data_IF_771045603652
#
_entry.id   IF_771045603652
#
_cell.length_a   1.000
_cell.length_b   1.000
_cell.length_c   1.000
_cell.angle_alpha   90.00
_cell.angle_beta   90.00
_cell.angle_gamma   90.00
#
_symmetry.space_group_name_H-M   'P 1'
#
loop_
_entity.id
_entity.type
_entity.pdbx_description
1 polymer ?
#
# COMPACT_ATOMS: atom_id res chain seq x y z
N UNK A 1 11.86 19.70 21.09
CA UNK A 1 10.86 18.16 21.05
C UNK A 1 11.25 17.73 19.86
N UNK A 2 11.19 16.29 20.33
CA UNK A 2 11.56 15.08 19.13
C UNK A 2 10.54 15.00 18.44
N UNK A 3 10.50 14.64 16.77
CA UNK A 3 9.74 14.66 16.15
C UNK A 3 9.46 13.06 16.40
N UNK A 4 7.96 12.22 16.24
CA UNK A 4 7.83 11.02 16.13
C UNK A 4 8.88 10.28 14.60
N UNK A 5 9.09 9.40 14.94
CA UNK A 5 9.62 8.25 13.92
C UNK A 5 8.18 7.82 12.82
N UNK A 6 8.58 7.74 11.97
CA UNK A 6 7.58 6.72 10.81
C UNK A 6 6.94 5.44 11.02
N UNK A 7 7.74 5.23 11.97
CA UNK A 7 7.67 3.84 12.07
C UNK A 7 8.27 3.01 13.48
N UNK A 8 7.84 2.26 14.51
CA UNK A 8 8.68 1.73 15.83
C UNK A 8 9.30 0.63 15.16
N UNK A 9 10.78 0.83 16.10
CA UNK A 9 11.70 0.10 15.67
C UNK A 9 11.44 -1.78 15.84
N UNK A 10 11.72 -2.58 15.26
CA UNK A 10 10.82 -4.11 15.40
C UNK A 10 9.84 -4.03 14.99
N UNK A 11 9.02 -3.15 14.16
CA UNK A 11 7.91 -3.34 13.07
C UNK A 11 8.33 -3.45 11.73
N UNK A 12 7.61 -3.80 10.85
CA UNK A 12 7.73 -3.87 9.71
C UNK A 12 7.20 -2.79 8.72
N UNK A 13 7.87 -1.93 7.49
CA UNK A 13 7.40 -1.03 6.56
C UNK A 13 6.59 -1.93 5.57
N UNK A 14 5.70 -2.33 5.28
CA UNK A 14 5.31 -2.81 3.72
C UNK A 14 5.44 -1.76 2.94
N UNK A 15 6.41 -2.24 1.53
CA UNK A 15 6.69 -1.24 0.50
C UNK A 15 5.78 -1.83 -1.06
N UNK A 16 5.04 -0.74 -1.61
CA UNK A 16 4.73 -0.97 -2.98
C UNK A 16 5.58 0.21 -3.92
N UNK A 17 5.90 -0.47 -4.76
CA UNK A 17 6.76 0.25 -5.64
C UNK A 17 6.38 -0.19 -7.06
N UNK A 18 5.34 0.57 -7.63
CA UNK A 18 4.27 0.00 -8.95
C UNK A 18 3.87 1.53 -10.11
N UNK A 19 3.97 1.22 -10.99
CA UNK A 19 3.59 2.63 -12.23
C UNK A 19 2.13 2.00 -12.54
N UNK A 20 1.85 3.07 -13.33
CA UNK A 20 0.18 2.67 -13.92
C UNK A 20 0.38 3.17 -15.56
N UNK A 21 -0.63 2.85 -15.80
CA UNK A 21 -0.81 3.18 -17.09
C UNK A 21 -0.23 4.68 -17.29
N UNK A 22 0.60 5.31 -18.89
CA UNK A 22 0.57 6.64 -19.10
C UNK A 22 -0.41 8.17 -19.14
N UNK A 23 -0.82 8.40 -18.03
CA UNK A 23 -1.64 9.33 -17.80
C UNK A 23 -2.59 9.12 -17.41
N UNK A 24 -2.84 7.55 -16.77
CA UNK A 24 -4.07 7.64 -15.63
C UNK A 24 -3.19 8.01 -14.23
N UNK A 25 -2.46 8.53 -13.67
CA UNK A 25 -2.09 8.34 -12.35
C UNK A 25 -3.15 9.76 -11.60
N UNK A 26 -3.74 10.44 -12.12
CA UNK A 26 -4.95 11.08 -11.60
C UNK A 26 -5.96 10.25 -11.29
N UNK A 27 -6.70 9.72 -12.15
CA UNK A 27 -7.85 8.99 -12.25
C UNK A 27 -7.70 7.92 -11.05
N UNK A 28 -6.75 7.28 -11.38
CA UNK A 28 -5.90 5.85 -10.04
C UNK A 28 -5.91 6.26 -8.59
N UNK A 29 -5.30 7.90 -8.63
CA UNK A 29 -5.59 7.98 -7.20
C UNK A 29 -7.06 8.19 -6.55
N UNK A 30 -7.76 9.26 -7.45
CA UNK A 30 -9.18 9.26 -7.13
C UNK A 30 -10.11 7.74 -6.87
N UNK A 31 -9.90 6.75 -7.57
CA UNK A 31 -10.14 5.31 -7.58
C UNK A 31 -10.21 4.72 -6.41
N UNK A 32 -8.62 5.15 -6.05
CA UNK A 32 -7.55 4.36 -4.88
C UNK A 32 -8.63 4.84 -3.57
N UNK A 33 -8.60 6.15 -3.51
CA UNK A 33 -8.90 6.74 -2.51
C UNK A 33 -10.70 6.59 -2.03
N UNK A 34 -11.10 7.09 -3.19
CA UNK A 34 -12.73 6.06 -2.83
C UNK A 34 -12.91 4.41 -2.63
N UNK A 35 -11.75 3.95 -3.10
CA UNK A 35 -12.17 2.59 -2.79
C UNK A 35 -11.65 2.77 -0.61
N UNK A 36 -11.00 3.04 -0.84
CA UNK A 36 -9.72 3.08 0.38
C UNK A 36 -10.92 3.73 1.43
N UNK A 37 -11.86 4.86 0.90
CA UNK A 37 -12.49 5.24 2.26
C UNK A 37 -13.92 4.05 2.38
N UNK A 38 -13.96 3.48 1.69
CA UNK A 38 -15.38 3.14 1.18
C UNK A 38 -15.80 1.80 2.53
N UNK A 39 -14.99 1.46 3.44
CA UNK A 39 -14.82 0.72 4.63
C UNK A 39 -14.63 -0.72 4.58
N UNK A 40 -14.20 -1.39 3.00
CA UNK A 40 -14.13 -2.54 1.98
C UNK A 40 -12.96 -2.86 2.11
N UNK A 41 -11.71 -2.15 2.78
CA UNK A 41 -10.42 -2.75 2.76
C UNK A 41 -9.97 -3.57 3.77
N UNK A 42 -9.79 -5.04 3.47
CA UNK A 42 -9.16 -6.18 4.24
C UNK A 42 -8.25 -5.65 5.46
N UNK A 43 -7.44 -4.75 4.78
CA UNK A 43 -6.01 -4.72 5.46
C UNK A 43 -6.34 -3.35 7.07
N UNK A 44 -7.69 -2.72 6.72
CA UNK A 44 -7.94 -1.90 7.91
C UNK A 44 -8.98 -2.80 9.27
N UNK A 45 -9.07 -4.18 8.85
CA UNK A 45 -9.43 -5.03 9.56
C UNK A 45 -8.62 -6.04 10.59
N UNK A 46 -7.54 -5.80 10.44
CA UNK A 46 -6.29 -6.37 10.73
C UNK A 46 -5.95 -5.68 12.43
N UNK A 47 -5.80 -5.97 13.45
CA UNK A 47 -5.14 -6.04 14.88
C UNK A 47 -3.54 -5.55 14.35
N UNK A 48 -2.86 -6.28 13.38
CA UNK A 48 -1.56 -6.38 12.89
C UNK A 48 -0.94 -4.80 12.34
N UNK A 49 -2.21 -4.42 11.80
CA UNK A 49 -1.75 -2.77 11.31
C UNK A 49 -1.66 -1.92 12.39
N UNK A 50 -0.42 -1.37 12.30
CA UNK A 50 -0.09 -0.14 13.65
C UNK A 50 -0.69 1.41 12.66
N UNK A 51 0.02 1.87 11.62
CA UNK A 51 -0.66 3.13 10.97
C UNK A 51 -1.16 2.23 9.56
N UNK A 52 -2.16 3.18 9.07
CA UNK A 52 -2.63 2.74 7.49
C UNK A 52 -1.61 3.29 6.42
N UNK A 53 -1.77 2.36 5.33
CA UNK A 53 -0.80 3.06 4.06
C UNK A 53 -1.36 4.03 3.83
N UNK A 54 0.22 5.33 3.45
CA UNK A 54 -0.37 6.06 2.66
C UNK A 54 0.21 6.00 1.09
N UNK A 55 -0.87 6.56 0.12
CA UNK A 55 -0.15 6.53 -1.32
C UNK A 55 0.77 7.57 -1.93
N UNK A 56 1.94 7.58 -2.27
CA UNK A 56 3.33 8.67 -2.10
C UNK A 56 2.83 8.41 -4.04
N UNK A 57 2.92 9.83 -4.56
CA UNK A 57 3.42 9.83 -6.29
C UNK A 57 4.93 10.25 -5.98
N UNK A 58 5.49 10.02 -7.05
CA UNK A 58 6.84 10.11 -7.34
C UNK A 58 6.79 12.00 -7.72
N UNK A 59 7.70 12.35 -7.19
CA UNK A 59 8.01 14.04 -7.80
C UNK A 59 8.13 13.86 -8.96
N UNK A 60 8.79 13.21 -9.53
CA UNK A 60 9.15 13.20 -11.06
C UNK A 60 8.16 12.54 -12.22
N UNK A 61 7.52 11.90 -11.95
CA UNK A 61 6.60 11.06 -12.43
C UNK A 61 5.50 10.13 -11.99
N UNK A 62 4.11 11.73 -12.94
CA UNK A 62 3.15 11.37 -12.18
C UNK A 62 2.58 9.79 -12.44
N UNK A 63 3.28 8.93 -12.64
CA UNK A 63 2.58 7.71 -13.22
C UNK A 63 3.10 6.79 -12.14
N UNK A 64 3.76 7.12 -11.39
CA UNK A 64 5.02 6.01 -10.63
C UNK A 64 4.67 6.23 -9.16
N UNK A 65 3.82 5.11 -8.29
CA UNK A 65 3.42 5.61 -6.61
C UNK A 65 4.06 4.51 -6.05
N UNK A 66 4.13 5.07 -4.64
CA UNK A 66 4.82 4.03 -3.69
C UNK A 66 3.42 4.35 -2.81
N UNK A 67 3.11 2.67 -2.19
CA UNK A 67 1.90 2.64 -1.13
C UNK A 67 3.23 1.91 0.30
N UNK A 68 3.03 2.96 1.48
CA UNK A 68 4.00 2.35 2.57
C UNK A 68 3.14 2.30 3.71
N UNK A 69 2.77 1.31 4.47
CA UNK A 69 2.50 1.45 5.82
C UNK A 69 3.23 1.09 7.04
N UNK A 70 2.83 1.05 8.50
CA UNK A 70 3.35 -0.20 8.99
C UNK A 70 2.61 -1.16 9.56
N UNK A 71 3.30 -2.06 10.04
CA UNK A 71 2.57 -3.21 10.08
C UNK A 71 3.29 -3.91 11.56
N UNK A 72 2.59 -4.63 12.76
CA UNK A 72 3.59 -5.20 13.71
C UNK A 72 4.16 -5.98 13.28
N UNK A 73 3.30 -7.16 12.19
CA UNK A 73 3.36 -8.42 11.82
C UNK A 73 3.56 -8.80 10.18
N UNK A 74 4.59 -8.99 9.42
CA UNK A 74 4.69 -9.11 7.89
C UNK A 74 3.76 -10.40 7.47
N UNK A 75 3.70 -10.86 8.17
CA UNK A 75 2.95 -12.46 7.70
C UNK A 75 0.96 -12.27 8.08
N UNK A 76 0.86 -11.16 8.54
CA UNK A 76 -0.42 -10.69 8.97
C UNK A 76 -0.88 -10.20 7.87
N UNK A 77 0.34 -9.24 7.07
CA UNK A 77 -0.66 -8.17 5.99
C UNK A 77 -0.57 -9.49 5.27
N UNK A 78 0.61 -10.44 4.64
CA UNK A 78 1.01 -11.24 3.84
C UNK A 78 -0.12 -11.99 3.44
N UNK A 79 -0.79 -12.60 4.56
CA UNK A 79 -1.52 -13.71 4.29
C UNK A 79 -3.16 -12.99 3.95
N UNK A 80 -3.50 -11.65 4.63
CA UNK A 80 -4.44 -10.61 3.74
C UNK A 80 -4.07 -10.56 2.14
N UNK A 81 -2.90 -9.88 1.72
CA UNK A 81 -2.70 -9.91 0.64
C UNK A 81 -2.64 -10.62 -0.70
N UNK A 82 -2.21 -11.96 0.11
CA UNK A 82 -2.65 -13.26 -0.87
C UNK A 82 -4.03 -13.48 -1.12
N UNK A 83 -4.90 -13.82 -0.03
CA UNK A 83 -6.37 -13.75 -0.12
C UNK A 83 -6.83 -13.06 -0.81
N UNK A 84 -6.65 -11.49 -1.01
CA UNK A 84 -7.22 -10.48 -2.03
C UNK A 84 -6.96 -10.98 -3.07
N UNK A 85 -5.71 -11.45 -3.59
CA UNK A 85 -5.29 -11.57 -5.25
C UNK A 85 -6.26 -12.72 -5.36
N UNK A 86 -6.39 -13.87 -4.35
CA UNK A 86 -6.83 -14.82 -4.84
C UNK A 86 -8.80 -14.94 -5.26
N UNK A 87 -9.41 -13.54 -4.72
CA UNK A 87 -10.29 -13.25 -4.92
C UNK A 87 -10.76 -12.34 -6.06
N UNK A 88 -10.17 -11.69 -6.54
CA UNK A 88 -10.30 -10.90 -8.04
C UNK A 88 -9.88 -9.58 -7.32
N UNK A 89 -9.11 -8.78 -8.18
CA UNK A 89 -8.74 -7.70 -7.87
C UNK A 89 -9.42 -6.34 -7.71
N UNK A 90 -9.35 -5.23 -6.46
CA UNK A 90 -9.91 -4.34 -6.95
C UNK A 90 -10.17 -3.71 -8.09
N UNK A 91 -11.30 -3.26 -9.05
CA UNK A 91 -11.46 -2.35 -10.44
C UNK A 91 -10.18 -1.63 -10.40
N UNK A 92 -10.10 -0.64 -9.59
CA UNK A 92 -8.83 0.62 -9.87
C UNK A 92 -7.31 -0.32 -10.41
N UNK A 93 -7.31 -1.56 -9.90
CA UNK A 93 -5.87 -2.43 -9.99
C UNK A 93 -5.93 -2.34 -11.83
N UNK A 94 -7.00 -1.97 -12.51
CA UNK A 94 -6.85 -2.02 -14.05
C UNK A 94 -5.87 -1.19 -14.65
N UNK A 95 -6.06 -0.37 -13.84
CA UNK A 95 -4.80 0.74 -14.59
C UNK A 95 -3.38 0.60 -14.18
N UNK A 96 -2.69 -0.38 -13.53
CA UNK A 96 -0.93 -1.28 -13.13
C UNK A 96 -0.79 -1.30 -14.77
N UNK A 97 0.26 -1.32 -14.14
CA UNK A 97 1.18 -1.77 -15.54
C UNK A 97 2.11 -2.67 -14.97
N UNK A 98 1.74 -3.71 -16.00
CA UNK A 98 2.57 -5.12 -15.70
C UNK A 98 1.69 -5.86 -14.81
N UNK A 99 1.75 -7.16 -14.81
CA UNK A 99 1.02 -8.44 -13.61
C UNK A 99 1.69 -7.78 -12.04
N UNK A 100 2.71 -7.50 -11.90
CA UNK A 100 2.89 -7.96 -10.46
C UNK A 100 2.44 -6.36 -9.48
N UNK A 101 1.96 -6.56 -8.48
CA UNK A 101 1.51 -5.60 -7.43
C UNK A 101 2.04 -6.20 -5.90
N UNK A 102 3.01 -6.41 -6.00
CA UNK A 102 3.73 -6.98 -4.63
C UNK A 102 4.75 -6.57 -3.40
N UNK A 103 4.07 -6.55 -2.40
CA UNK A 103 4.47 -5.35 -1.24
C UNK A 103 5.98 -6.20 -1.00
N UNK A 104 7.39 -5.22 -0.51
CA UNK A 104 8.22 -5.51 -0.33
C UNK A 104 8.18 -5.22 1.31
N UNK A 105 8.64 -5.59 2.10
CA UNK A 105 8.94 -5.75 3.69
C UNK A 105 10.35 -5.36 4.02
N UNK A 106 10.50 -4.03 4.97
CA UNK A 106 11.61 -3.62 5.56
C UNK A 106 11.41 -3.79 6.85
N UNK A 107 12.14 -4.28 7.86
CA UNK A 107 12.14 -4.57 9.49
C UNK A 107 13.19 -2.84 9.59
N UNK A 108 12.66 -2.46 10.46
CA UNK A 108 12.64 -1.00 11.21
C UNK A 108 13.72 -1.43 12.17
N UNK A 109 14.61 -1.24 12.15
CA UNK A 109 16.16 -1.26 12.71
C UNK A 109 16.87 0.05 13.62
N UNK A 110 16.09 0.89 13.24
CA UNK A 110 16.56 2.45 13.92
C UNK A 110 16.14 3.29 13.78
#
# INVERSE_FOLDING_TARGET
MANEPLAAVGHVVHVYDFRVKSGMGDQFIAEWDAADKSGTNPMHMSPAQVKDGVLCRDENDPDHFYLLGEWSDRDAHYAIWEKRFGNGLPEHFRFLEGDEFRPTYATVVA
#
